data_IF_839994094052
#
_entry.id   IF_839994094052
#
_cell.length_a   1.000
_cell.length_b   1.000
_cell.length_c   1.000
_cell.angle_alpha   90.00
_cell.angle_beta   90.00
_cell.angle_gamma   90.00
#
_symmetry.space_group_name_H-M   'P 1'
#
loop_
_entity.id
_entity.type
_entity.pdbx_description
1 polymer ?
#
# COMPACT_ATOMS: atom_id res chain seq x y z
N UNK A 1 1.97 14.31 2.34
CA UNK A 1 1.14 14.09 3.30
C UNK A 1 0.37 15.17 3.84
N UNK A 2 -0.58 15.20 4.74
CA UNK A 2 -0.55 16.40 5.68
C UNK A 2 -0.80 16.62 6.59
N UNK A 3 -0.65 17.64 7.31
CA UNK A 3 -0.24 18.51 8.97
C UNK A 3 -0.76 17.05 9.50
N UNK A 4 -1.69 16.39 9.95
CA UNK A 4 -2.18 15.13 10.47
C UNK A 4 -1.07 14.11 10.83
N UNK A 5 -1.13 13.93 9.48
CA UNK A 5 -0.39 12.67 9.38
C UNK A 5 1.34 12.80 9.84
N UNK A 6 1.63 13.34 9.88
CA UNK A 6 2.85 14.52 10.63
C UNK A 6 3.13 14.07 12.33
N UNK A 7 2.05 14.81 12.32
CA UNK A 7 1.71 14.94 13.73
C UNK A 7 1.88 13.44 14.38
N UNK A 8 0.87 12.88 13.52
CA UNK A 8 0.61 10.99 14.02
C UNK A 8 2.04 10.22 14.19
N UNK A 9 2.95 10.85 13.47
CA UNK A 9 4.31 9.83 13.42
C UNK A 9 5.43 10.66 14.50
N UNK A 10 4.66 11.85 14.74
CA UNK A 10 5.78 12.36 15.82
C UNK A 10 5.48 12.03 17.13
N UNK A 11 3.92 11.67 17.30
CA UNK A 11 3.16 11.61 18.49
C UNK A 11 3.17 9.91 18.87
N UNK A 12 4.05 9.37 19.70
CA UNK A 12 4.07 7.78 20.39
C UNK A 12 2.80 7.22 20.40
N UNK A 13 2.46 5.86 20.57
CA UNK A 13 1.40 5.37 20.51
C UNK A 13 0.99 5.62 22.09
N UNK A 14 -0.38 5.62 22.63
CA UNK A 14 -0.64 5.56 23.92
C UNK A 14 -0.41 4.16 25.11
N UNK A 15 0.35 3.24 24.17
CA UNK A 15 1.08 1.97 25.33
C UNK A 15 2.13 1.97 24.46
N UNK A 16 2.84 0.65 25.36
CA UNK A 16 4.25 0.58 25.30
C UNK A 16 4.14 -0.88 24.90
N UNK A 17 4.87 -1.56 24.43
CA UNK A 17 5.93 -2.55 23.38
C UNK A 17 6.96 -3.23 23.91
N UNK A 18 6.56 -4.39 24.96
CA UNK A 18 7.93 -4.96 25.71
C UNK A 18 8.83 -3.71 26.65
N UNK A 19 8.01 -2.72 27.05
CA UNK A 19 8.51 -1.37 27.89
C UNK A 19 8.90 -0.22 26.96
N UNK A 20 9.03 -0.43 25.64
CA UNK A 20 9.47 0.44 24.85
C UNK A 20 8.19 1.41 24.55
N UNK A 21 8.39 2.40 24.21
CA UNK A 21 7.55 3.77 23.50
C UNK A 21 7.27 3.22 21.89
N UNK A 22 6.20 3.28 21.56
CA UNK A 22 5.66 2.70 20.26
C UNK A 22 5.88 4.28 19.70
N UNK A 23 6.43 3.98 18.35
CA UNK A 23 5.79 5.43 16.93
C UNK A 23 5.03 4.37 16.10
N UNK A 24 4.22 5.25 15.44
CA UNK A 24 3.66 5.31 14.14
C UNK A 24 5.05 5.44 13.06
N UNK A 25 6.13 4.68 13.02
CA UNK A 25 7.24 4.30 11.99
C UNK A 25 7.12 3.73 10.69
N UNK A 26 6.23 2.98 10.55
CA UNK A 26 5.90 2.22 9.51
C UNK A 26 4.66 2.73 8.72
N UNK A 27 4.82 2.67 7.93
CA UNK A 27 3.41 2.56 6.46
C UNK A 27 3.09 1.58 5.79
N UNK A 28 1.73 1.13 5.61
CA UNK A 28 1.44 0.17 4.63
C UNK A 28 0.46 0.60 3.74
N UNK A 29 0.82 0.53 2.47
CA UNK A 29 0.05 0.38 0.93
C UNK A 29 -0.53 -0.60 0.83
N UNK A 30 -1.55 -0.63 0.48
CA UNK A 30 -2.91 -1.62 0.53
C UNK A 30 -2.76 -1.03 -1.10
N UNK A 31 -2.43 -2.20 -2.32
CA UNK A 31 -2.89 -1.66 -3.97
C UNK A 31 -4.34 -2.78 -4.13
N UNK A 32 -5.21 -2.56 -4.50
CA UNK A 32 -6.17 -3.05 -4.97
C UNK A 32 -5.95 -3.34 -6.86
N UNK A 33 -6.43 -4.66 -6.89
CA UNK A 33 -6.43 -4.88 -8.46
C UNK A 33 -6.95 -3.48 -9.60
N UNK A 34 -8.30 -2.89 -9.01
CA UNK A 34 -8.69 -1.66 -9.68
C UNK A 34 -7.48 -0.38 -9.54
N UNK A 35 -6.32 -0.20 -8.75
CA UNK A 35 -5.89 0.69 -8.80
C UNK A 35 -6.62 1.79 -8.11
N UNK A 36 -7.10 1.28 -6.59
CA UNK A 36 -7.27 1.95 -6.31
C UNK A 36 -6.62 1.88 -4.54
N UNK A 37 -5.91 2.73 -3.49
CA UNK A 37 -4.71 2.66 -2.13
C UNK A 37 -5.55 3.05 -1.73
N UNK A 38 -5.15 2.05 -0.85
CA UNK A 38 -5.22 3.04 1.09
C UNK A 38 -4.31 2.81 1.60
N UNK A 39 -3.84 3.25 2.58
CA UNK A 39 -2.90 3.73 3.46
C UNK A 39 -2.65 3.65 5.22
N UNK A 40 -1.96 2.56 5.78
CA UNK A 40 -2.16 2.74 7.32
C UNK A 40 -0.63 2.79 7.88
N UNK A 41 -0.47 3.71 8.93
CA UNK A 41 0.18 3.34 9.77
C UNK A 41 0.05 1.65 10.40
N UNK A 42 1.36 0.82 10.46
CA UNK A 42 1.19 -0.59 10.91
C UNK A 42 1.29 -0.08 12.52
N UNK A 43 0.57 -0.69 13.49
CA UNK A 43 0.83 -0.95 14.91
C UNK A 43 1.45 -2.20 14.87
N UNK A 44 1.62 -2.36 16.31
CA UNK A 44 2.65 -3.53 16.72
C UNK A 44 1.06 -4.51 17.78
N UNK A 45 1.99 -5.35 18.28
CA UNK A 45 0.53 -6.48 19.46
C UNK A 45 -0.54 -6.96 18.39
N UNK A 46 -0.34 -6.90 17.54
CA UNK A 46 -1.73 -7.47 16.72
C UNK A 46 -2.98 -6.19 16.88
N UNK A 47 -2.50 -4.85 17.22
CA UNK A 47 -3.45 -3.50 16.93
C UNK A 47 -3.48 -2.92 15.76
N UNK A 48 -4.99 -3.10 15.65
CA UNK A 48 -5.20 -2.37 14.10
C UNK A 48 -4.61 -1.35 13.77
N UNK A 49 -4.09 -1.30 12.57
CA UNK A 49 -3.27 -0.20 11.69
C UNK A 49 -4.31 0.86 11.28
N UNK A 50 -3.52 2.11 11.55
CA UNK A 50 -4.13 3.24 11.49
C UNK A 50 -4.34 3.91 9.82
N UNK A 51 -5.78 4.13 9.86
CA UNK A 51 -5.75 4.68 7.98
C UNK A 51 -5.37 6.49 8.50
N UNK A 52 -5.00 6.72 7.40
CA UNK A 52 -3.79 7.47 6.72
C UNK A 52 -4.98 8.14 5.34
N UNK A 53 -4.80 9.50 5.59
CA UNK A 53 -6.08 10.74 4.38
C UNK A 53 -4.97 11.14 3.70
N UNK A 54 -4.47 10.68 2.52
CA UNK A 54 -3.33 11.70 1.73
C UNK A 54 -3.60 12.78 1.06
N UNK A 55 -2.96 13.67 1.06
CA UNK A 55 -3.19 15.31 0.61
C UNK A 55 -3.87 15.19 -0.80
N UNK A 56 -3.05 14.44 -1.40
CA UNK A 56 -2.75 13.90 -2.72
C UNK A 56 -2.75 12.14 -3.01
N UNK A 57 -3.08 12.00 -4.02
CA UNK A 57 -2.99 10.81 -4.61
C UNK A 57 -3.20 10.42 -5.60
N UNK A 58 -2.71 10.13 -6.24
CA UNK A 58 -2.34 9.76 -7.59
C UNK A 58 -2.67 8.27 -8.40
N UNK A 59 -3.20 7.38 -8.95
CA UNK A 59 -2.41 6.18 -9.32
C UNK A 59 -3.60 5.92 -10.35
N UNK A 60 -2.77 4.94 -11.16
CA UNK A 60 -3.13 4.52 -12.71
C UNK A 60 -3.41 3.41 -13.18
N UNK A 61 -4.09 2.96 -13.61
CA UNK A 61 -4.64 1.12 -13.93
C UNK A 61 -5.05 0.82 -14.87
N UNK A 62 -5.56 -0.28 -15.37
CA UNK A 62 -5.73 -0.06 -17.20
C UNK A 62 -5.09 0.60 -18.32
N UNK A 63 -6.17 1.44 -19.13
CA UNK A 63 -5.93 2.01 -20.00
C UNK A 63 -4.73 3.12 -19.68
N UNK A 64 -5.13 4.10 -18.67
CA UNK A 64 -4.56 5.25 -17.76
C UNK A 64 -3.38 4.35 -17.00
N UNK A 65 -2.59 2.96 -17.04
CA UNK A 65 -1.35 3.12 -16.99
C UNK A 65 -0.49 3.15 -17.73
N UNK A 66 -0.19 4.41 -17.79
CA UNK A 66 1.05 5.59 -18.66
C UNK A 66 2.25 5.31 -18.05
N UNK A 67 2.10 4.84 -16.73
CA UNK A 67 3.20 4.71 -15.91
C UNK A 67 3.86 3.33 -16.40
N UNK A 68 5.38 3.36 -16.48
CA UNK A 68 5.98 1.95 -16.42
C UNK A 68 5.35 1.63 -18.46
N UNK A 69 4.81 2.01 -19.41
CA UNK A 69 4.29 1.52 -20.78
C UNK A 69 5.49 1.04 -21.26
N UNK A 70 6.70 2.09 -21.15
CA UNK A 70 8.07 1.70 -22.05
C UNK A 70 9.03 1.41 -21.54
N UNK A 71 8.76 1.36 -19.94
CA UNK A 71 10.28 0.37 -19.09
C UNK A 71 10.58 -0.51 -19.32
N UNK A 72 11.64 -0.60 -20.10
CA UNK A 72 12.84 -1.55 -20.64
C UNK A 72 13.33 -2.07 -19.21
N UNK A 73 13.50 -2.94 -18.66
CA UNK A 73 13.84 -3.34 -17.24
C UNK A 73 15.82 -3.52 -17.85
N UNK A 74 16.49 -2.60 -17.78
CA UNK A 74 18.15 -2.73 -17.98
C UNK A 74 18.66 -4.37 -17.20
N UNK A 75 18.79 -5.10 -18.08
CA UNK A 75 19.12 -6.66 -17.46
C UNK A 75 18.26 -7.49 -16.65
N UNK A 76 17.06 -7.80 -16.70
CA UNK A 76 16.57 -8.57 -16.30
C UNK A 76 15.07 -8.82 -17.75
N UNK A 77 15.44 -10.28 -18.06
CA UNK A 77 14.05 -10.68 -18.24
C UNK A 77 12.81 -11.05 -17.58
N UNK A 78 12.01 -9.59 -17.40
CA UNK A 78 10.80 -10.24 -16.83
C UNK A 78 9.88 -10.78 -17.82
N UNK A 79 10.20 -12.78 -18.02
CA UNK A 79 9.23 -13.43 -18.84
C UNK A 79 8.04 -13.18 -18.04
N UNK A 80 7.10 -12.60 -18.36
CA UNK A 80 5.56 -12.65 -17.83
C UNK A 80 5.47 -13.85 -18.21
N UNK A 81 4.93 -14.69 -17.06
CA UNK A 81 4.61 -15.95 -17.09
C UNK A 81 4.06 -16.51 -17.53
N UNK A 82 3.19 -16.93 -18.49
CA UNK A 82 2.17 -17.22 -19.00
C UNK A 82 1.24 -17.94 -17.82
N UNK A 83 1.92 -18.75 -17.03
CA UNK A 83 1.74 -19.11 -15.78
C UNK A 83 0.81 -18.18 -14.81
N UNK A 84 1.38 -16.88 -14.18
CA UNK A 84 1.30 -16.08 -13.39
C UNK A 84 0.21 -15.27 -14.35
N UNK A 85 0.20 -15.26 -15.30
CA UNK A 85 -1.50 -14.54 -16.35
C UNK A 85 -2.43 -15.17 -15.97
N UNK A 86 -2.28 -16.91 -15.98
CA UNK A 86 -3.68 -17.66 -16.03
C UNK A 86 -3.77 -17.43 -14.50
N UNK A 87 -3.07 -17.68 -13.74
CA UNK A 87 -3.09 -17.70 -12.03
C UNK A 87 -4.09 -16.62 -11.90
N UNK A 88 -3.80 -14.83 -12.41
CA UNK A 88 -4.57 -13.98 -11.94
C UNK A 88 -5.93 -13.86 -12.76
N UNK A 89 -6.17 -14.48 -14.04
CA UNK A 89 -7.12 -14.24 -14.60
C UNK A 89 -8.52 -14.73 -14.18
N UNK A 90 -9.25 -14.22 -14.40
CA UNK A 90 -10.52 -14.75 -13.28
C UNK A 90 -10.47 -14.36 -12.03
N UNK A 91 -9.55 -14.36 -11.22
CA UNK A 91 -9.61 -14.47 -10.04
C UNK A 91 -10.17 -12.83 -9.35
N UNK A 92 -11.35 -13.13 -8.67
CA UNK A 92 -11.79 -12.12 -7.32
C UNK A 92 -11.17 -12.29 -6.53
N UNK A 93 -10.19 -11.34 -6.35
CA UNK A 93 -9.19 -10.94 -4.81
C UNK A 93 -9.92 -10.35 -4.04
N UNK A 94 -10.80 -11.03 -3.00
CA UNK A 94 -11.28 -10.55 -1.75
C UNK A 94 -10.74 -8.87 -1.21
N UNK A 95 -9.67 -8.53 -1.33
CA UNK A 95 -9.25 -7.46 -0.90
C UNK A 95 -9.19 -6.42 -2.38
N UNK A 96 -10.10 -6.08 -2.54
CA UNK A 96 -9.93 -4.86 -3.95
C UNK A 96 -11.54 -4.16 -4.29
N UNK A 97 -12.63 -4.34 -3.78
CA UNK A 97 -13.49 -3.73 -3.10
C UNK A 97 -13.23 -2.70 -1.98
N UNK A 98 -13.02 -1.78 -1.94
CA UNK A 98 -12.64 -0.81 -1.17
C UNK A 98 -13.47 0.52 -1.70
N UNK A 99 -14.58 0.09 -1.33
CA UNK A 99 -15.73 1.16 -1.87
C UNK A 99 -15.61 2.55 -0.17
#
# INVERSE_FOLDING_TARGET
FGPETWLRMKTPADHTWYGETVWYDSMVFGLSPGGKVKIWFSDVAGRPSLPVTPLKLTTRSGKDLTLCKDYVVPGGSFTFLPSTQAFINGKTYPYGNWD
#
